data_IF_555515060720
#
_entry.id   IF_555515060720
#
_cell.length_a   1.000
_cell.length_b   1.000
_cell.length_c   1.000
_cell.angle_alpha   90.00
_cell.angle_beta   90.00
_cell.angle_gamma   90.00
#
_symmetry.space_group_name_H-M   'P 1'
#
loop_
_entity.id
_entity.type
_entity.pdbx_description
1 polymer ?
#
# COMPACT_ATOMS: atom_id res chain seq x y z
N UNK A 1 59.47 14.59 5.06
CA UNK A 1 57.76 14.58 4.23
C UNK A 1 57.87 13.67 2.92
N UNK A 2 57.61 12.68 3.45
CA UNK A 2 57.57 11.89 1.99
C UNK A 2 56.30 11.09 2.24
N UNK A 3 55.77 10.73 3.12
CA UNK A 3 55.04 9.72 3.34
C UNK A 3 53.67 9.94 3.14
N UNK A 4 53.27 11.80 2.84
CA UNK A 4 51.57 12.38 2.85
C UNK A 4 51.66 11.61 1.19
N UNK A 5 52.56 12.00 0.31
CA UNK A 5 52.70 11.70 -1.09
C UNK A 5 52.10 10.05 -1.14
N UNK A 6 53.10 9.17 -0.90
CA UNK A 6 52.69 7.72 -0.96
C UNK A 6 51.50 7.80 -0.40
N UNK A 7 50.85 7.85 0.52
CA UNK A 7 49.54 7.24 1.15
C UNK A 7 48.59 8.08 0.04
N UNK A 8 48.41 9.28 -0.55
CA UNK A 8 47.30 10.30 -1.05
C UNK A 8 47.45 9.27 -2.44
N UNK A 9 48.78 8.90 -3.05
CA UNK A 9 48.91 7.88 -4.63
C UNK A 9 48.30 6.47 -4.07
N UNK A 10 48.48 6.16 -2.93
CA UNK A 10 47.78 4.66 -2.57
C UNK A 10 46.00 4.83 -2.33
N UNK A 11 46.03 6.04 -1.77
CA UNK A 11 44.17 5.97 -1.78
C UNK A 11 43.62 6.67 -3.16
N UNK A 12 44.37 6.89 -4.56
CA UNK A 12 44.08 7.50 -5.54
C UNK A 12 44.04 6.06 -5.80
N UNK A 13 44.62 5.42 -6.03
CA UNK A 13 45.01 4.38 -6.79
C UNK A 13 43.71 2.88 -6.18
N UNK A 14 43.71 3.11 -5.39
CA UNK A 14 42.44 2.00 -4.13
C UNK A 14 41.39 2.41 -4.96
N UNK A 15 41.11 3.91 -4.92
CA UNK A 15 39.68 4.27 -5.63
C UNK A 15 39.91 4.19 -6.90
N UNK A 16 40.53 4.30 -7.68
CA UNK A 16 40.52 3.71 -9.05
C UNK A 16 39.88 1.75 -9.10
N UNK A 17 40.98 1.19 -8.22
CA UNK A 17 40.49 -0.31 -8.68
C UNK A 17 39.49 -0.76 -7.81
N UNK A 18 38.46 0.32 -6.80
CA UNK A 18 37.86 -0.39 -6.28
C UNK A 18 36.73 -0.10 -7.78
N UNK A 19 36.45 1.14 -7.74
CA UNK A 19 35.59 1.63 -9.01
C UNK A 19 35.83 0.92 -10.48
N UNK A 20 37.13 0.02 -10.54
CA UNK A 20 37.06 -0.69 -11.90
C UNK A 20 36.34 -2.26 -11.39
N UNK A 21 36.61 -2.55 -9.97
CA UNK A 21 35.99 -3.77 -9.88
C UNK A 21 34.50 -3.73 -9.45
N UNK A 22 33.95 -2.62 -9.63
CA UNK A 22 32.52 -2.67 -9.76
C UNK A 22 31.88 -2.10 -11.12
N UNK A 23 32.71 -1.76 -12.21
CA UNK A 23 32.51 -1.56 -12.99
C UNK A 23 32.63 -3.11 -13.98
N UNK A 24 33.73 -3.74 -13.73
CA UNK A 24 33.80 -5.40 -13.90
C UNK A 24 32.77 -6.36 -13.93
N UNK A 25 32.28 -6.00 -11.99
CA UNK A 25 31.32 -7.03 -11.98
C UNK A 25 29.77 -6.68 -12.62
N UNK A 26 29.63 -5.45 -12.87
CA UNK A 26 28.43 -4.79 -13.15
C UNK A 26 28.44 -5.35 -14.83
N UNK A 27 29.45 -5.49 -15.79
CA UNK A 27 29.61 -5.99 -17.04
C UNK A 27 29.33 -7.42 -17.11
N UNK A 28 30.25 -8.06 -16.63
CA UNK A 28 29.72 -9.81 -16.08
C UNK A 28 28.95 -10.28 -15.60
N UNK A 29 27.64 -9.37 -15.02
CA UNK A 29 26.35 -9.37 -14.80
C UNK A 29 25.21 -9.25 -15.85
N UNK A 30 26.06 -8.74 -16.74
CA UNK A 30 25.19 -8.06 -17.99
C UNK A 30 24.85 -9.29 -18.96
N UNK A 31 23.90 -9.31 -19.67
CA UNK A 31 23.36 -10.16 -20.37
C UNK A 31 23.95 -9.39 -22.23
N UNK A 32 24.72 -8.16 -21.81
CA UNK A 32 24.90 -7.42 -23.59
C UNK A 32 25.88 -8.12 -24.25
N UNK A 33 25.40 -8.34 -25.75
CA UNK A 33 26.28 -8.87 -26.66
C UNK A 33 27.14 -7.49 -27.17
N UNK A 34 27.05 -6.40 -26.97
CA UNK A 34 27.36 -5.16 -27.57
C UNK A 34 28.59 -5.46 -27.32
N UNK A 35 29.73 -5.04 -28.94
CA UNK A 35 30.76 -4.97 -28.76
C UNK A 35 31.49 -3.83 -27.96
N UNK A 36 30.74 -2.35 -27.19
CA UNK A 36 31.21 -1.44 -26.54
C UNK A 36 31.56 -2.36 -25.11
N UNK A 37 30.04 -3.11 -24.87
CA UNK A 37 30.49 -4.08 -23.48
C UNK A 37 31.75 -4.85 -23.31
N UNK A 38 31.86 -5.44 -24.27
CA UNK A 38 33.28 -6.45 -24.68
C UNK A 38 34.67 -5.68 -24.40
N UNK A 39 34.89 -4.30 -25.61
CA UNK A 39 35.55 -3.20 -25.00
C UNK A 39 36.23 -3.02 -23.82
N UNK A 40 34.38 -2.23 -22.65
CA UNK A 40 34.87 -2.45 -21.69
C UNK A 40 35.12 -2.96 -20.56
N UNK A 41 34.78 -4.60 -20.84
CA UNK A 41 35.47 -5.53 -20.08
C UNK A 41 36.55 -6.30 -20.36
N UNK A 42 37.28 -6.02 -21.27
CA UNK A 42 38.24 -5.81 -21.94
C UNK A 42 39.56 -4.89 -21.04
N UNK A 43 39.17 -3.78 -21.33
CA UNK A 43 39.52 -2.79 -20.23
C UNK A 43 39.66 -2.64 -18.68
N UNK A 44 38.37 -3.19 -18.09
CA UNK A 44 38.30 -3.47 -16.95
C UNK A 44 39.21 -4.26 -16.36
N UNK A 45 39.80 -6.01 -17.08
CA UNK A 45 40.15 -6.73 -16.60
C UNK A 45 41.73 -6.70 -17.43
N UNK A 46 42.25 -5.87 -17.56
CA UNK A 46 43.61 -5.20 -18.01
C UNK A 46 43.73 -4.37 -16.63
N UNK A 47 42.79 -3.59 -15.87
CA UNK A 47 43.23 -2.53 -14.97
C UNK A 47 43.17 -3.37 -13.84
N UNK A 48 42.67 -4.64 -14.04
CA UNK A 48 42.58 -5.30 -12.58
C UNK A 48 43.76 -6.34 -12.89
N UNK A 49 44.36 -6.38 -13.61
CA UNK A 49 45.60 -7.30 -13.92
C UNK A 49 44.26 -8.77 -14.07
N UNK A 50 43.76 -9.39 -14.47
CA UNK A 50 43.37 -10.41 -14.06
C UNK A 50 42.96 -11.20 -15.44
N UNK A 51 43.36 -12.39 -15.22
CA UNK A 51 43.93 -13.71 -16.63
C UNK A 51 42.16 -13.85 -16.97
N UNK A 52 42.21 -14.28 -18.28
CA UNK A 52 41.25 -14.90 -19.11
C UNK A 52 40.27 -16.04 -17.69
N UNK A 53 40.94 -16.87 -17.57
CA UNK A 53 40.40 -17.93 -16.43
C UNK A 53 40.01 -17.41 -15.29
N UNK A 54 40.82 -16.30 -14.58
CA UNK A 54 39.87 -15.83 -13.47
C UNK A 54 38.85 -14.90 -14.12
N UNK A 55 38.61 -14.11 -15.29
CA UNK A 55 37.50 -13.93 -15.46
C UNK A 55 35.83 -15.21 -15.73
N UNK A 56 36.75 -16.18 -16.11
CA UNK A 56 35.37 -17.12 -16.66
C UNK A 56 35.30 -18.09 -15.07
N UNK A 57 35.77 -17.88 -14.02
CA UNK A 57 36.06 -18.38 -12.97
C UNK A 57 35.12 -17.04 -11.76
N UNK A 58 35.02 -16.35 -12.53
CA UNK A 58 34.22 -15.19 -11.89
C UNK A 58 32.82 -15.59 -12.71
N UNK A 59 32.79 -15.11 -13.89
CA UNK A 59 31.56 -15.97 -14.28
C UNK A 59 30.83 -16.75 -13.85
N UNK A 60 31.35 -17.88 -14.16
CA UNK A 60 30.33 -18.90 -13.04
C UNK A 60 29.98 -18.71 -11.97
N UNK A 61 30.95 -18.29 -10.84
CA UNK A 61 30.38 -18.13 -9.56
C UNK A 61 29.41 -17.16 -9.24
N UNK A 62 29.18 -16.17 -10.15
CA UNK A 62 28.12 -15.49 -10.53
C UNK A 62 26.83 -15.98 -10.82
N UNK A 63 26.51 -17.12 -12.07
CA UNK A 63 26.18 -17.44 -12.36
C UNK A 63 25.61 -18.58 -11.18
N UNK A 64 26.50 -19.08 -10.58
CA UNK A 64 26.02 -20.07 -9.52
C UNK A 64 24.99 -19.48 -7.90
N UNK A 65 25.89 -18.30 -7.86
CA UNK A 65 25.27 -17.74 -7.06
C UNK A 65 23.77 -17.11 -7.33
N UNK A 66 23.66 -16.76 -8.87
CA UNK A 66 22.16 -16.38 -8.91
C UNK A 66 21.31 -17.76 -9.13
N UNK A 67 22.07 -19.18 -9.47
CA UNK A 67 20.94 -20.07 -9.49
C UNK A 67 20.73 -20.70 -7.54
N UNK A 68 21.77 -20.38 -6.70
CA UNK A 68 21.37 -20.41 -5.11
C UNK A 68 20.16 -19.28 -4.91
N UNK A 69 20.69 -17.65 -4.99
CA UNK A 69 19.51 -16.97 -4.66
C UNK A 69 18.00 -17.61 -5.41
N UNK A 70 17.90 -17.92 -6.50
CA UNK A 70 16.70 -18.53 -6.92
C UNK A 70 16.07 -19.83 -6.46
N UNK A 71 16.81 -20.28 -6.72
CA UNK A 71 16.71 -21.56 -5.50
C UNK A 71 16.28 -21.36 -3.84
N UNK A 72 17.36 -20.56 -3.45
CA UNK A 72 16.62 -20.38 -2.04
C UNK A 72 14.97 -19.32 -1.98
N UNK A 73 15.04 -18.39 -3.50
CA UNK A 73 13.64 -17.61 -3.16
C UNK A 73 12.78 -18.75 -3.33
N UNK A 74 12.83 -19.64 -4.28
CA UNK A 74 12.15 -20.42 -3.97
C UNK A 74 11.46 -21.89 -3.52
N UNK A 75 12.72 -22.03 -2.30
CA UNK A 75 12.63 -23.04 -1.05
C UNK A 75 12.29 -22.03 -0.17
N UNK A 76 12.13 -20.81 0.18
CA UNK A 76 11.79 -20.76 1.61
C UNK A 76 10.31 -20.30 1.01
N UNK A 77 9.81 -20.99 0.40
CA UNK A 77 8.41 -20.11 -0.24
C UNK A 77 7.58 -19.00 0.14
N UNK A 78 9.07 -17.94 -0.36
CA UNK A 78 8.36 -16.53 -0.06
C UNK A 78 7.25 -16.20 -1.00
N UNK A 79 7.31 -16.48 -2.08
CA UNK A 79 6.16 -16.37 -3.72
C UNK A 79 5.00 -16.87 -2.59
N UNK A 80 4.79 -18.06 -2.50
CA UNK A 80 3.51 -18.26 -1.65
C UNK A 80 2.71 -17.76 -0.38
N UNK A 81 3.99 -17.34 0.51
CA UNK A 81 3.99 -16.36 1.89
C UNK A 81 3.24 -14.96 1.75
N UNK A 82 4.03 -14.63 0.46
CA UNK A 82 3.41 -13.22 0.19
C UNK A 82 2.28 -12.82 -0.93
N UNK A 83 1.73 -14.06 -1.81
CA UNK A 83 0.65 -14.22 -2.31
C UNK A 83 -0.55 -14.61 -1.03
N UNK A 84 -0.39 -15.35 -0.22
CA UNK A 84 -1.49 -15.91 0.49
C UNK A 84 -2.03 -14.53 1.12
N UNK A 85 -0.55 -13.84 1.63
CA UNK A 85 -0.73 -12.62 2.39
C UNK A 85 -1.38 -11.71 1.68
N UNK A 86 -1.19 -11.54 0.31
CA UNK A 86 -2.04 -10.43 -0.82
C UNK A 86 -3.27 -10.80 -0.56
N UNK A 87 -3.91 -12.10 -0.67
CA UNK A 87 -5.24 -12.41 -1.07
C UNK A 87 -6.49 -12.59 0.17
N UNK A 88 -5.42 -12.43 1.51
CA UNK A 88 -5.91 -12.10 2.74
C UNK A 88 -6.24 -10.85 2.59
N UNK A 89 -5.27 -10.06 2.57
CA UNK A 89 -5.35 -8.36 2.45
C UNK A 89 -6.92 -8.25 1.71
N UNK A 90 -6.86 -8.83 0.24
CA UNK A 90 -7.65 -8.24 -0.80
C UNK A 90 -9.22 -8.68 -0.15
N UNK A 91 -9.44 -9.87 0.63
CA UNK A 91 -10.68 -10.17 1.03
C UNK A 91 -11.01 -9.89 2.18
N UNK A 92 -10.21 -9.24 3.34
CA UNK A 92 -10.38 -7.86 4.16
C UNK A 92 -10.91 -6.48 3.75
N UNK A 93 -10.40 -6.00 2.76
CA UNK A 93 -10.70 -5.16 2.17
C UNK A 93 -11.96 -5.05 1.10
N UNK A 94 -12.52 -6.81 1.13
CA UNK A 94 -13.56 -6.52 0.17
C UNK A 94 -15.01 -6.75 1.10
N UNK A 95 -14.45 -7.14 2.58
CA UNK A 95 -15.23 -7.12 3.52
C UNK A 95 -15.27 -6.03 4.32
N UNK A 96 -14.36 -5.22 4.77
CA UNK A 96 -14.41 -3.70 5.07
C UNK A 96 -15.44 -2.83 4.39
N UNK A 97 -15.17 -2.82 2.61
CA UNK A 97 -16.19 -2.13 2.11
C UNK A 97 -18.00 -2.65 1.79
N UNK A 98 -17.96 -4.39 2.06
CA UNK A 98 -19.51 -4.31 2.41
C UNK A 98 -19.79 -3.87 3.79
N UNK A 99 -18.81 -3.86 4.58
CA UNK A 99 -19.43 -3.63 6.02
C UNK A 99 -19.78 -1.83 5.89
N UNK A 100 -19.14 -1.30 5.59
CA UNK A 100 -18.91 0.15 5.13
C UNK A 100 -20.49 0.40 4.52
N UNK A 101 -20.74 0.21 3.19
CA UNK A 101 -21.70 -0.22 2.72
C UNK A 101 -23.00 -0.31 3.55
N UNK A 102 -23.45 -1.59 4.29
CA UNK A 102 -24.13 -1.93 4.93
C UNK A 102 -24.70 -1.16 5.93
N UNK A 103 -23.09 0.20 6.93
CA UNK A 103 -23.49 0.52 7.82
C UNK A 103 -24.11 2.36 7.55
N UNK A 104 -24.05 2.53 5.88
CA UNK A 104 -24.12 3.58 5.58
C UNK A 104 -26.05 3.20 5.20
N UNK A 105 -25.93 2.43 4.31
CA UNK A 105 -27.65 2.05 4.02
C UNK A 105 -28.47 1.73 5.93
N UNK A 106 -27.58 1.80 6.80
CA UNK A 106 -28.43 1.37 7.99
C UNK A 106 -28.82 2.80 8.59
N UNK A 107 -27.59 4.04 8.59
CA UNK A 107 -27.56 5.57 8.71
C UNK A 107 -28.71 5.59 8.04
N UNK A 108 -28.72 5.88 6.24
CA UNK A 108 -29.43 6.50 5.84
C UNK A 108 -31.19 6.04 6.08
N UNK A 109 -31.49 4.50 6.35
CA UNK A 109 -32.75 4.48 6.98
C UNK A 109 -33.59 4.38 8.45
N UNK A 110 -32.19 4.93 9.02
CA UNK A 110 -32.23 5.99 10.37
C UNK A 110 -32.80 7.10 10.32
N UNK A 111 -31.94 7.89 9.84
CA UNK A 111 -32.08 9.09 9.28
C UNK A 111 -33.80 9.56 8.78
N UNK A 112 -34.35 8.76 7.74
CA UNK A 112 -35.63 8.43 6.93
C UNK A 112 -36.82 8.72 8.43
N UNK A 113 -36.47 6.91 9.29
CA UNK A 113 -37.19 7.11 10.46
C UNK A 113 -37.33 8.42 11.45
N UNK A 114 -36.36 8.99 11.28
CA UNK A 114 -35.92 10.37 11.97
C UNK A 114 -37.00 11.21 11.80
N UNK A 115 -37.21 11.22 10.15
CA UNK A 115 -37.76 12.32 9.71
C UNK A 115 -39.02 12.30 9.50
N UNK A 116 -39.30 10.95 9.34
CA UNK A 116 -40.64 10.61 9.38
C UNK A 116 -41.08 11.23 11.23
N UNK A 117 -41.13 10.20 12.25
CA UNK A 117 -40.65 10.80 13.17
C UNK A 117 -41.08 12.34 13.86
N UNK A 118 -40.11 12.91 13.20
CA UNK A 118 -40.08 14.48 13.30
C UNK A 118 -41.72 14.96 12.53
N UNK A 119 -41.71 14.17 11.32
CA UNK A 119 -43.08 14.82 10.63
C UNK A 119 -44.37 14.50 11.44
N UNK A 120 -44.51 13.77 12.11
CA UNK A 120 -45.47 12.70 12.85
C UNK A 120 -45.29 13.85 13.97
N UNK A 121 -44.23 14.08 14.51
CA UNK A 121 -44.83 14.89 15.86
C UNK A 121 -45.20 16.69 15.44
N UNK A 122 -44.37 16.78 14.43
CA UNK A 122 -45.62 18.48 13.89
C UNK A 122 -46.89 18.38 13.69
N UNK A 123 -47.22 17.44 13.43
CA UNK A 123 -48.76 17.18 12.49
C UNK A 123 -49.36 16.50 13.63
N UNK A 124 -48.88 15.86 14.59
CA UNK A 124 -49.61 15.63 16.07
C UNK A 124 -49.80 17.23 16.65
N UNK A 125 -48.89 18.20 16.76
CA UNK A 125 -49.01 19.17 17.17
C UNK A 125 -50.18 19.87 16.31
N UNK A 126 -49.62 20.05 15.22
CA UNK A 126 -50.68 20.98 14.74
C UNK A 126 -52.19 20.22 15.11
N UNK A 127 -52.44 19.26 14.74
CA UNK A 127 -54.00 18.47 14.63
C UNK A 127 -54.02 18.87 16.42
N UNK A 128 -53.60 18.61 17.11
CA UNK A 128 -54.18 19.29 18.39
C UNK A 128 -54.05 20.34 18.55
N UNK A 129 -53.49 21.29 18.22
CA UNK A 129 -53.82 22.64 18.49
C UNK A 129 -55.12 23.51 17.00
N UNK A 130 -55.17 22.23 16.58
CA UNK A 130 -56.90 22.32 15.76
C UNK A 130 -58.04 21.72 16.87
N UNK A 131 -57.97 20.73 17.44
CA UNK A 131 -58.86 20.15 18.29
C UNK A 131 -59.39 21.30 19.53
N UNK A 132 -58.41 21.58 19.82
CA UNK A 132 -58.08 22.46 21.04
C UNK A 132 -58.85 24.00 20.27
N UNK A 133 -58.98 24.54 19.57
CA UNK A 133 -59.31 25.27 18.81
C UNK A 133 -60.78 25.11 18.38
N UNK A 134 -61.41 23.87 17.89
CA UNK A 134 -62.45 23.43 17.77
C UNK A 134 -63.21 22.84 18.97
N UNK A 135 -62.66 22.76 19.77
CA UNK A 135 -63.05 22.73 21.43
C UNK A 135 -63.62 24.05 22.20
N UNK A 136 -62.69 24.56 21.80
CA UNK A 136 -63.04 26.17 22.37
C UNK A 136 -64.38 26.65 21.54
N UNK A 137 -64.66 26.42 20.38
CA UNK A 137 -65.64 26.75 19.73
C UNK A 137 -67.10 26.12 20.07
N UNK A 138 -67.08 24.81 20.30
CA UNK A 138 -67.82 23.97 20.44
C UNK A 138 -67.75 23.00 21.60
N UNK A 139 -68.20 23.68 22.96
CA UNK A 139 -67.88 22.93 24.16
C UNK A 139 -69.02 22.20 24.61
N UNK A 140 -69.96 22.05 23.74
CA UNK A 140 -71.07 21.56 24.08
C UNK A 140 -70.94 19.89 23.86
N UNK A 141 -69.94 19.84 22.43
CA UNK A 141 -69.64 19.17 21.66
C UNK A 141 -68.16 18.27 21.66
N UNK A 142 -67.64 18.71 22.55
CA UNK A 142 -66.09 18.30 22.77
C UNK A 142 -65.46 18.66 23.90
N UNK A 143 -66.18 19.39 24.77
CA UNK A 143 -65.44 19.87 26.51
C UNK A 143 -64.90 18.24 27.45
N UNK A 144 -65.61 16.79 26.75
CA UNK A 144 -65.99 16.33 27.20
C UNK A 144 -64.40 15.16 27.34
N UNK A 145 -64.02 15.81 26.48
CA UNK A 145 -62.71 14.69 25.07
C UNK A 145 -61.73 15.11 26.02
N UNK A 146 -60.90 14.46 26.50
CA UNK A 146 -59.50 14.73 26.78
C UNK A 146 -58.18 14.35 25.67
N UNK A 147 -57.63 16.48 26.24
CA UNK A 147 -56.46 16.15 24.77
C UNK A 147 -55.15 15.24 25.25
N UNK A 148 -54.92 14.72 24.27
CA UNK A 148 -53.60 13.65 24.95
C UNK A 148 -52.42 14.99 25.07
N UNK A 149 -51.75 14.16 26.58
CA UNK A 149 -50.16 14.39 26.85
C UNK A 149 -49.55 14.88 25.77
N UNK A 150 -48.23 15.65 25.61
CA UNK A 150 -47.27 15.85 24.25
C UNK A 150 -46.49 14.31 24.23
N UNK A 151 -46.05 13.58 23.53
CA UNK A 151 -45.15 12.71 23.48
C UNK A 151 -43.65 13.90 23.49
N UNK A 152 -42.93 14.04 25.06
CA UNK A 152 -41.87 14.16 24.89
C UNK A 152 -41.02 13.01 24.27
#
# INVERSE_FOLDING_TARGET
MGTKLISMFLSRGEKNRGQALKAYAALLESDSTKPEDADALKETVDLLGKTPDQVYADAEAIKLARELLATVKKGVGLDSGVENAREAIRELKEERERVLRELDNRHQALQQKYSELHNLQVNAKASRLRFEELRHKHPEALGHIPVPDPID
#
